data_IF_293472515138
#
_entry.id   IF_293472515138
#
_cell.length_a   1.000
_cell.length_b   1.000
_cell.length_c   1.000
_cell.angle_alpha   90.00
_cell.angle_beta   90.00
_cell.angle_gamma   90.00
#
_symmetry.space_group_name_H-M   'P 1'
#
loop_
_entity.id
_entity.type
_entity.pdbx_description
1 polymer ?
#
# COMPACT_ATOMS: atom_id res chain seq x y z
N UNK A 1 3.28 4.39 1.09
CA UNK A 1 3.13 5.62 0.37
C UNK A 1 2.42 5.89 -0.60
N UNK A 2 1.89 7.20 -0.70
CA UNK A 2 0.69 7.48 -1.32
C UNK A 2 1.42 8.86 -2.33
N UNK A 3 1.07 9.19 -3.35
CA UNK A 3 1.58 10.31 -4.34
C UNK A 3 0.64 11.55 -2.99
N UNK A 4 1.59 12.69 -3.56
CA UNK A 4 0.73 13.79 -2.69
C UNK A 4 -0.28 14.43 -3.19
N UNK A 5 -0.36 14.31 -4.87
CA UNK A 5 -1.27 14.50 -4.95
C UNK A 5 -3.09 13.86 -5.22
N UNK A 6 -2.38 12.58 -4.73
CA UNK A 6 -3.96 11.78 -4.67
C UNK A 6 -4.66 12.20 -3.63
N UNK A 7 -5.60 12.21 -3.68
CA UNK A 7 -6.90 12.71 -2.62
C UNK A 7 -6.81 12.38 -1.35
N UNK A 8 -6.97 11.05 -1.19
CA UNK A 8 -5.91 10.58 0.19
C UNK A 8 -5.07 10.69 0.87
N UNK A 9 -4.41 11.63 0.11
CA UNK A 9 -2.92 12.17 0.77
C UNK A 9 -3.40 13.94 1.94
N UNK A 10 -4.34 13.99 1.12
CA UNK A 10 -4.97 15.44 1.99
C UNK A 10 -5.81 15.26 3.14
N UNK A 11 -6.27 13.56 3.38
CA UNK A 11 -6.45 13.39 4.72
C UNK A 11 -5.93 13.38 5.99
N UNK A 12 -6.13 13.92 7.46
CA UNK A 12 -5.90 14.59 8.19
C UNK A 12 -6.28 14.35 9.36
N UNK A 13 -5.62 14.35 10.12
CA UNK A 13 -6.12 14.07 11.94
C UNK A 13 -7.10 12.70 12.08
N UNK A 14 -8.23 13.16 12.68
CA UNK A 14 -9.21 11.91 12.53
C UNK A 14 -10.29 12.18 11.99
N UNK A 15 -9.66 12.53 10.36
CA UNK A 15 -10.48 11.98 9.29
C UNK A 15 -10.27 10.70 8.44
N UNK A 16 -11.72 9.90 8.35
CA UNK A 16 -11.34 8.88 7.65
C UNK A 16 -11.71 9.39 6.12
N UNK A 17 -11.46 8.63 5.01
CA UNK A 17 -11.95 8.55 3.74
C UNK A 17 -11.73 7.18 3.28
N UNK A 18 -12.81 7.12 2.43
CA UNK A 18 -12.67 6.01 1.42
C UNK A 18 -12.94 6.38 0.04
N UNK A 19 -12.05 5.54 -0.40
CA UNK A 19 -11.92 6.04 -2.57
C UNK A 19 -12.40 4.67 -3.07
N UNK A 20 -13.20 5.23 -3.84
CA UNK A 20 -14.10 4.00 -4.80
C UNK A 20 -13.79 4.41 -6.18
N UNK A 21 -13.48 2.92 -6.61
CA UNK A 21 -13.21 3.08 -8.11
C UNK A 21 -14.49 2.34 -8.80
N UNK A 22 -15.39 2.68 -9.70
CA UNK A 22 -16.00 1.83 -10.10
C UNK A 22 -16.79 2.11 -11.65
N UNK A 23 -16.87 1.91 -12.72
CA UNK A 23 -16.78 1.33 -13.83
C UNK A 23 -17.87 2.48 -14.70
N UNK A 24 -18.84 2.75 -13.87
CA UNK A 24 -19.77 3.58 -14.73
C UNK A 24 -19.69 5.54 -13.91
N UNK A 25 -19.54 5.05 -12.08
CA UNK A 25 -19.49 6.17 -11.33
C UNK A 25 -18.10 6.95 -11.32
N UNK A 26 -17.00 6.20 -12.15
CA UNK A 26 -15.80 6.75 -11.70
C UNK A 26 -15.08 6.84 -10.65
N UNK A 27 -14.40 7.72 -9.68
CA UNK A 27 -13.90 7.52 -9.11
C UNK A 27 -14.49 8.43 -7.78
N UNK A 28 -14.93 8.10 -6.63
CA UNK A 28 -16.01 8.68 -5.67
C UNK A 28 -14.98 8.88 -4.47
N UNK A 29 -14.80 9.84 -3.57
CA UNK A 29 -14.38 10.10 -2.23
C UNK A 29 -15.32 10.15 -1.30
N UNK A 30 -15.61 9.18 -0.41
CA UNK A 30 -16.57 9.36 1.04
C UNK A 30 -15.21 9.94 1.86
N UNK A 31 -15.72 11.51 2.46
CA UNK A 31 -14.62 11.98 3.69
C UNK A 31 -15.73 12.56 4.72
N UNK A 32 -15.13 12.06 6.46
CA UNK A 32 -16.04 12.46 7.30
C UNK A 32 -14.97 11.99 8.72
N UNK A 33 -15.49 12.40 9.38
CA UNK A 33 -15.06 11.82 10.88
C UNK A 33 -15.41 10.17 10.74
N UNK A 34 -14.32 9.63 11.19
CA UNK A 34 -14.56 7.69 11.05
C UNK A 34 -14.56 7.79 12.67
N UNK A 35 -14.30 8.54 13.13
CA UNK A 35 -14.58 8.22 14.79
C UNK A 35 -14.97 9.38 15.88
N UNK A 36 -15.33 8.50 17.01
CA UNK A 36 -15.98 9.74 18.15
C UNK A 36 -17.46 9.83 18.56
N UNK A 37 -18.20 9.67 19.45
CA UNK A 37 -19.39 9.21 19.62
C UNK A 37 -20.65 9.90 19.16
N UNK A 38 -20.51 11.00 18.34
CA UNK A 38 -21.25 11.83 17.92
C UNK A 38 -21.54 11.46 16.16
N UNK A 39 -20.23 11.16 15.68
CA UNK A 39 -20.34 10.71 14.10
C UNK A 39 -20.74 9.10 14.16
N UNK A 40 -20.10 8.36 15.30
CA UNK A 40 -20.79 6.72 15.28
C UNK A 40 -22.39 6.80 16.03
N UNK A 41 -22.92 7.47 16.29
CA UNK A 41 -24.44 7.30 16.68
C UNK A 41 -24.88 7.89 15.49
N UNK A 42 -24.62 8.88 14.69
CA UNK A 42 -25.45 9.22 13.46
C UNK A 42 -25.23 7.92 12.79
N UNK A 43 -24.60 7.00 12.85
CA UNK A 43 -24.78 5.83 11.75
C UNK A 43 -25.43 4.46 12.36
N UNK A 44 -25.44 4.70 13.41
CA UNK A 44 -26.39 3.71 14.76
C UNK A 44 -27.83 4.20 14.12
N UNK A 45 -28.02 5.81 14.34
CA UNK A 45 -29.31 6.11 14.46
C UNK A 45 -29.96 6.07 12.95
N UNK A 46 -29.35 5.71 12.16
CA UNK A 46 -29.52 5.67 10.36
C UNK A 46 -29.86 4.30 10.21
N UNK A 47 -29.54 3.22 10.79
CA UNK A 47 -29.31 1.84 10.77
C UNK A 47 -31.27 1.31 11.61
N UNK A 48 -30.50 2.10 12.28
CA UNK A 48 -32.18 1.95 13.23
C UNK A 48 -33.42 2.22 12.51
N UNK A 49 -33.19 3.54 12.14
CA UNK A 49 -34.48 3.99 11.26
C UNK A 49 -34.44 3.26 10.48
N UNK A 50 -33.70 2.64 9.22
CA UNK A 50 -33.91 1.57 8.18
C UNK A 50 -34.38 0.60 8.62
N UNK A 51 -34.10 0.03 9.51
CA UNK A 51 -34.48 -1.12 10.37
C UNK A 51 -35.98 -0.48 10.69
N UNK A 52 -36.27 -0.26 11.27
CA UNK A 52 -38.21 0.18 11.29
C UNK A 52 -38.94 0.85 10.71
N UNK A 53 -38.04 0.94 9.43
CA UNK A 53 -38.93 1.34 7.90
C UNK A 53 -39.09 -0.11 7.28
N UNK A 54 -38.22 -0.80 6.93
CA UNK A 54 -38.38 -2.25 6.75
C UNK A 54 -38.59 -3.24 7.56
N UNK A 55 -39.43 -3.36 9.00
CA UNK A 55 -39.82 -3.63 9.70
C UNK A 55 -41.28 -3.60 9.07
N UNK A 56 -42.00 -2.56 9.33
CA UNK A 56 -42.96 -1.81 9.18
C UNK A 56 -43.61 -2.24 7.29
N UNK A 57 -42.29 -2.37 6.75
CA UNK A 57 -43.30 -2.69 5.02
C UNK A 57 -42.94 -3.92 5.00
N UNK A 58 -42.50 -4.89 5.94
CA UNK A 58 -42.21 -6.25 5.69
C UNK A 58 -41.21 -6.97 4.82
N UNK A 59 -40.28 -5.95 4.49
CA UNK A 59 -39.41 -6.26 3.47
C UNK A 59 -37.84 -7.06 3.84
N UNK A 60 -37.23 -7.95 3.23
CA UNK A 60 -36.35 -8.22 3.89
C UNK A 60 -35.10 -7.28 4.10
N UNK A 61 -34.28 -7.19 5.27
CA UNK A 61 -33.34 -6.95 5.37
C UNK A 61 -31.87 -7.87 5.44
N UNK A 62 -31.22 -7.30 4.67
CA UNK A 62 -29.88 -7.70 3.82
C UNK A 62 -28.76 -7.34 2.98
N UNK A 63 -27.68 -6.78 3.18
CA UNK A 63 -26.77 -6.92 1.71
C UNK A 63 -27.33 -7.58 0.64
N UNK A 64 -27.48 -7.20 -0.99
CA UNK A 64 -27.96 -8.19 -1.98
C UNK A 64 -27.03 -9.63 -2.02
N UNK A 65 -27.02 -10.60 -2.21
CA UNK A 65 -26.49 -12.27 -2.84
C UNK A 65 -25.19 -11.52 -3.44
N UNK A 66 -23.97 -11.28 -2.83
CA UNK A 66 -22.67 -11.11 -3.66
C UNK A 66 -22.37 -12.22 -3.95
N UNK A 67 -21.84 -12.61 -5.00
CA UNK A 67 -20.74 -13.63 -5.63
C UNK A 67 -19.50 -13.82 -4.73
N UNK A 68 -19.40 -15.43 -4.54
CA UNK A 68 -18.28 -15.13 -3.18
C UNK A 68 -16.85 -14.70 -4.07
N UNK A 69 -16.25 -13.99 -3.98
CA UNK A 69 -14.74 -13.26 -4.48
C UNK A 69 -13.68 -14.16 -4.06
N UNK A 70 -12.64 -14.30 -4.21
CA UNK A 70 -11.47 -15.28 -4.01
C UNK A 70 -10.42 -13.89 -3.26
N UNK A 71 -10.09 -14.58 -2.32
CA UNK A 71 -9.15 -13.84 -1.36
C UNK A 71 -7.48 -14.28 -1.90
N UNK A 72 -7.24 -13.36 -2.65
CA UNK A 72 -5.82 -13.57 -2.83
C UNK A 72 -4.88 -13.17 -1.77
N UNK A 73 -3.79 -14.87 -1.83
CA UNK A 73 -2.61 -14.42 -0.60
C UNK A 73 -2.16 -12.97 -0.93
N UNK A 74 -1.07 -12.88 -0.04
CA UNK A 74 -0.13 -11.61 -0.05
C UNK A 74 0.82 -11.82 -1.06
N UNK A 75 1.23 -12.69 -1.30
CA UNK A 75 2.15 -13.19 -2.30
C UNK A 75 1.99 -13.00 -3.83
N UNK A 76 1.00 -13.16 -4.16
CA UNK A 76 0.52 -12.87 -5.39
C UNK A 76 -0.15 -11.05 -5.46
N UNK A 77 -0.14 -10.62 -4.62
CA UNK A 77 -0.12 -8.63 -4.81
C UNK A 77 0.90 -8.28 -5.35
N UNK A 78 0.32 -7.31 -6.44
CA UNK A 78 0.99 -6.41 -7.46
C UNK A 78 1.30 -5.10 -7.02
N UNK A 79 2.27 -4.82 -6.54
CA UNK A 79 2.50 -3.00 -5.97
C UNK A 79 4.03 -2.25 -5.79
N UNK A 80 4.21 -1.31 -6.18
CA UNK A 80 5.60 -1.13 -5.92
C UNK A 80 6.27 -0.63 -4.69
N UNK A 81 7.18 -0.69 -4.56
CA UNK A 81 7.90 -0.78 -3.26
C UNK A 81 8.98 0.54 -2.68
N UNK A 82 9.01 1.01 -1.91
CA UNK A 82 10.02 2.31 -1.40
C UNK A 82 10.63 1.05 -1.04
N UNK A 83 11.80 1.17 -1.00
CA UNK A 83 13.42 0.15 -0.03
C UNK A 83 14.56 1.17 0.54
N UNK A 84 15.01 1.14 1.82
CA UNK A 84 15.92 1.65 1.92
C UNK A 84 17.13 0.83 2.66
N UNK A 85 18.18 0.83 2.01
CA UNK A 85 19.09 -0.21 2.57
C UNK A 85 20.83 0.88 2.61
N UNK A 86 21.26 -0.06 3.80
CA UNK A 86 22.43 0.64 4.59
C UNK A 86 23.74 -0.35 4.02
N UNK A 87 24.41 0.38 2.94
CA UNK A 87 25.29 -0.49 2.75
C UNK A 87 26.62 -0.07 2.69
N UNK A 88 27.79 -0.79 2.90
CA UNK A 88 29.02 -0.52 2.80
C UNK A 88 29.35 0.49 1.32
N UNK A 89 29.63 1.51 1.78
CA UNK A 89 30.62 2.57 0.28
C UNK A 89 31.78 2.23 -0.23
N UNK A 90 31.35 1.38 -1.19
CA UNK A 90 32.23 0.55 -2.09
C UNK A 90 32.14 0.87 -3.75
N UNK A 91 32.78 0.76 -4.72
CA UNK A 91 32.58 0.53 -6.14
C UNK A 91 32.08 -0.86 -6.03
N UNK A 92 31.15 -1.03 -6.73
CA UNK A 92 30.12 -2.55 -7.11
C UNK A 92 29.17 -2.61 -6.34
N UNK A 93 29.45 -2.17 -5.24
CA UNK A 93 27.62 -1.89 -4.84
C UNK A 93 26.72 -2.32 -4.91
N UNK A 94 26.23 -1.29 -5.87
CA UNK A 94 25.13 -0.83 -6.65
C UNK A 94 25.00 -1.92 -7.74
N UNK A 95 26.24 -2.19 -8.16
CA UNK A 95 25.93 -3.17 -9.21
C UNK A 95 25.55 -4.28 -8.82
N UNK A 96 25.76 -5.02 -7.70
CA UNK A 96 25.26 -6.40 -7.19
C UNK A 96 23.97 -6.27 -6.35
N UNK A 97 23.99 -5.09 -6.18
CA UNK A 97 22.22 -5.13 -5.59
C UNK A 97 21.31 -4.99 -6.50
N UNK A 98 21.83 -4.11 -7.40
CA UNK A 98 20.74 -3.94 -8.91
C UNK A 98 20.81 -5.48 -9.32
N UNK A 99 21.73 -6.10 -9.51
CA UNK A 99 21.82 -7.46 -9.73
C UNK A 99 20.73 -8.42 -9.14
N UNK A 100 20.60 -8.61 -7.86
CA UNK A 100 19.51 -8.98 -7.32
C UNK A 100 18.11 -8.87 -7.66
N UNK A 101 17.96 -7.58 -7.54
CA UNK A 101 16.56 -7.52 -8.19
C UNK A 101 16.60 -7.78 -9.78
N UNK A 102 17.28 -7.63 -10.46
CA UNK A 102 16.89 -7.90 -11.73
C UNK A 102 17.14 -9.47 -11.92
N UNK A 103 17.66 -10.81 -10.92
CA UNK A 103 17.44 -11.98 -10.42
C UNK A 103 15.76 -12.43 -10.20
N UNK A 104 15.01 -11.44 -9.71
CA UNK A 104 13.73 -11.84 -9.36
C UNK A 104 13.08 -10.71 -10.33
N UNK A 105 13.36 -10.46 -11.28
CA UNK A 105 12.52 -9.48 -12.38
C UNK A 105 11.55 -8.44 -11.83
N UNK A 106 12.42 -7.75 -10.49
CA UNK A 106 11.71 -6.20 -9.98
C UNK A 106 12.47 -5.49 -10.55
N UNK A 107 11.96 -4.60 -11.20
CA UNK A 107 12.54 -3.53 -12.19
C UNK A 107 12.45 -2.32 -11.19
N UNK A 108 13.51 -1.67 -11.06
CA UNK A 108 14.39 -0.45 -10.34
C UNK A 108 13.74 1.12 -11.43
N UNK A 109 12.54 1.78 -10.57
CA UNK A 109 12.19 3.13 -11.28
C UNK A 109 12.88 3.98 -11.04
N UNK A 110 13.38 4.29 -10.23
CA UNK A 110 14.23 5.29 -9.29
C UNK A 110 15.11 4.94 -8.06
N UNK A 111 16.12 5.60 -7.67
CA UNK A 111 17.31 5.28 -6.72
C UNK A 111 18.09 6.52 -6.50
N UNK A 112 18.21 6.75 -5.69
CA UNK A 112 18.94 7.70 -4.84
C UNK A 112 19.98 7.34 -3.71
N UNK A 113 21.15 7.17 -3.93
CA UNK A 113 22.46 6.99 -2.82
C UNK A 113 22.73 8.36 -2.46
N UNK A 114 22.65 8.51 -1.07
CA UNK A 114 23.73 9.13 -0.16
C UNK A 114 24.48 8.52 0.90
N UNK A 115 26.35 9.21 1.01
CA UNK A 115 27.15 9.20 1.19
C UNK A 115 27.13 9.70 2.90
N UNK A 116 27.15 8.29 3.93
CA UNK A 116 27.30 8.50 5.43
C UNK A 116 28.70 7.98 5.68
N UNK A 117 29.41 8.84 5.43
CA UNK A 117 31.09 8.53 5.98
C UNK A 117 31.25 7.21 5.25
N UNK A 118 31.75 6.35 6.14
CA UNK A 118 31.97 4.96 5.55
C UNK A 118 31.15 3.73 5.08
N UNK A 119 30.22 4.74 4.66
CA UNK A 119 28.52 3.90 4.48
C UNK A 119 27.48 4.77 3.51
N UNK A 120 26.96 4.16 2.74
CA UNK A 120 26.30 4.91 2.11
C UNK A 120 24.86 4.23 2.29
N UNK A 121 23.79 5.01 2.31
CA UNK A 121 22.27 4.85 2.08
C UNK A 121 21.53 4.47 0.72
N UNK A 122 21.68 3.68 0.63
CA UNK A 122 20.68 3.61 -0.95
C UNK A 122 19.08 3.54 -0.99
N UNK A 123 18.31 4.19 -1.33
CA UNK A 123 17.31 4.55 -1.55
C UNK A 123 16.71 3.75 -2.86
N UNK A 124 15.45 2.99 -3.30
CA UNK A 124 14.84 2.42 -4.40
C UNK A 124 13.58 2.86 -4.36
N UNK A 125 12.35 3.13 -5.44
CA UNK A 125 11.40 2.94 -5.83
C UNK A 125 11.28 1.74 -6.74
N UNK A 126 10.87 0.92 -6.45
CA UNK A 126 10.31 -0.24 -7.49
C UNK A 126 9.35 0.32 -8.60
N UNK A 127 9.18 -0.21 -10.05
CA UNK A 127 8.25 -0.53 -10.75
C UNK A 127 7.14 -1.56 -9.87
N UNK A 128 5.48 -1.91 -10.23
CA UNK A 128 5.07 -2.66 -10.12
C UNK A 128 5.39 -3.98 -10.06
N UNK A 129 5.34 -4.92 -9.36
CA UNK A 129 6.25 -6.66 -9.21
C UNK A 129 5.49 -7.12 -8.15
N UNK A 130 5.17 -8.00 -8.03
CA UNK A 130 4.84 -9.49 -7.16
C UNK A 130 5.70 -9.13 -5.94
N UNK A 131 4.51 -9.06 -5.44
CA UNK A 131 5.08 -9.27 -3.61
C UNK A 131 5.81 -10.46 -3.26
N UNK A 132 5.48 -11.47 -3.94
CA UNK A 132 6.43 -13.06 -3.99
C UNK A 132 7.97 -12.71 -4.44
N UNK A 133 8.31 -11.97 -5.63
CA UNK A 133 9.34 -11.58 -5.87
C UNK A 133 10.04 -10.86 -5.10
N UNK A 134 9.08 -9.40 -4.60
CA UNK A 134 9.84 -8.74 -3.90
C UNK A 134 10.19 -9.30 -2.54
N UNK A 135 9.50 -10.27 -2.29
CA UNK A 135 10.33 -10.85 -0.76
C UNK A 135 11.38 -11.74 -0.84
N UNK A 136 11.48 -12.61 -2.01
CA UNK A 136 12.64 -13.03 -2.81
C UNK A 136 13.88 -12.25 -2.92
N UNK A 137 13.91 -10.96 -3.60
CA UNK A 137 14.25 -10.02 -3.21
C UNK A 137 15.08 -9.67 -2.00
N UNK A 138 14.40 -9.13 -1.05
CA UNK A 138 14.39 -8.99 -0.15
C UNK A 138 15.53 -9.73 1.07
N UNK A 139 15.19 -11.07 0.68
CA UNK A 139 15.45 -12.42 1.46
C UNK A 139 17.15 -12.21 0.61
N UNK A 140 17.22 -12.21 -0.40
CA UNK A 140 18.53 -12.51 -0.80
C UNK A 140 19.47 -10.93 -0.37
N UNK A 141 18.97 -9.92 -0.13
CA UNK A 141 19.37 -8.63 0.04
C UNK A 141 20.30 -8.67 0.97
N UNK A 142 19.09 -9.17 2.43
CA UNK A 142 19.61 -9.34 3.78
C UNK A 142 20.90 -10.71 3.47
N UNK A 143 21.31 -11.42 2.83
CA UNK A 143 22.61 -12.41 2.36
C UNK A 143 23.49 -11.78 1.67
N UNK A 144 23.28 -10.39 1.24
CA UNK A 144 24.45 -9.55 0.28
C UNK A 144 25.39 -9.36 1.10
N UNK A 145 26.88 -9.92 1.17
CA UNK A 145 27.45 -9.01 2.24
C UNK A 145 28.05 -7.42 2.14
N UNK A 146 27.65 -6.72 0.79
CA UNK A 146 28.02 -5.51 0.51
C UNK A 146 26.52 -4.74 1.58
N UNK A 147 25.48 -5.74 1.81
CA UNK A 147 24.03 -4.80 2.57
C UNK A 147 24.29 -5.76 4.34
N UNK A 148 24.42 -3.94 5.20
CA UNK A 148 24.57 -4.30 6.44
C UNK A 148 23.27 -4.20 6.93
N UNK A 149 22.41 -3.47 6.48
CA UNK A 149 20.63 -3.32 7.03
C UNK A 149 19.93 -3.05 6.09
N UNK A 150 18.59 -4.31 5.79
CA UNK A 150 17.74 -3.55 5.10
C UNK A 150 16.40 -2.45 6.19
N UNK A 151 16.79 -1.27 5.91
CA UNK A 151 15.80 -0.41 6.97
C UNK A 151 14.51 -0.58 6.39
N UNK A 152 13.97 0.67 6.38
CA UNK A 152 12.56 0.64 5.88
C UNK A 152 12.14 -0.09 4.43
N UNK A 153 11.15 -0.38 4.19
CA UNK A 153 10.31 -1.23 3.27
C UNK A 153 9.04 -1.18 3.67
N UNK A 154 8.47 -0.01 2.39
CA UNK A 154 7.43 0.15 2.35
C UNK A 154 6.24 0.39 1.45
N UNK A 155 5.24 0.06 1.28
CA UNK A 155 4.44 -0.35 -0.49
C UNK A 155 4.10 1.07 -0.64
N UNK A 156 4.25 1.13 -2.12
CA UNK A 156 3.54 2.40 -2.38
C UNK A 156 2.49 2.49 -3.25
N UNK A 157 1.73 3.16 -3.50
CA UNK A 157 0.67 3.07 -4.29
C UNK A 157 0.84 3.87 -5.38
N UNK A 158 1.00 3.42 -6.97
CA UNK A 158 1.35 4.10 -7.99
C UNK A 158 0.01 4.01 -8.37
N UNK A 159 -0.03 4.74 -9.61
CA UNK A 159 -1.14 4.92 -10.29
C UNK A 159 -0.50 4.00 -11.83
N UNK A 160 -1.53 3.64 -12.13
CA UNK A 160 -0.74 2.68 -13.68
C UNK A 160 -0.52 3.56 -14.51
#
# INVERSE_FOLDING_TARGET
>A
MVPADHPLASVRDSFNAVFVEGDASGELMLYGRGAGGRPTASAVLGDLIDAAVNRRRGAACGPPPTAPARIHPIGELRTAYYLALEVIDRPGVLAAVAGVFGHHGVSIRSMTQEGLGDQARIIFITHVACEGDMRATLDDLRHLEAVRQVGSVLRVIADE
#
